data_IF_328431696811
#
_entry.id   IF_328431696811
#
_cell.length_a   1.000
_cell.length_b   1.000
_cell.length_c   1.000
_cell.angle_alpha   90.00
_cell.angle_beta   90.00
_cell.angle_gamma   90.00
#
_symmetry.space_group_name_H-M   'P 1'
#
loop_
_entity.id
_entity.type
_entity.pdbx_description
1 polymer ?
#
# COMPACT_ATOMS: atom_id res chain seq x y z
N UNK A 1 12.60 -32.63 -10.35
CA UNK A 1 11.32 -31.82 -9.86
C UNK A 1 12.09 -31.10 -8.75
N UNK A 2 12.01 -29.53 -8.50
CA UNK A 2 11.86 -28.90 -7.23
C UNK A 2 10.58 -28.81 -6.85
N UNK A 3 10.82 -29.62 -5.05
CA UNK A 3 9.68 -28.79 -4.63
C UNK A 3 9.53 -27.65 -3.92
N UNK A 4 8.20 -26.73 -4.84
CA UNK A 4 7.64 -25.58 -3.69
C UNK A 4 7.47 -25.78 -2.52
N UNK A 5 8.58 -25.30 -1.68
CA UNK A 5 7.80 -25.48 -0.63
C UNK A 5 6.65 -24.34 -0.53
N UNK A 6 5.84 -24.82 -0.41
CA UNK A 6 4.40 -24.16 -0.22
C UNK A 6 4.37 -24.20 1.22
N UNK A 7 4.90 -24.37 2.24
CA UNK A 7 4.51 -24.41 3.79
C UNK A 7 3.48 -23.09 4.01
N UNK A 8 2.40 -23.45 3.89
CA UNK A 8 1.17 -22.20 4.58
C UNK A 8 1.39 -22.33 6.29
N UNK A 9 1.97 -21.52 6.62
CA UNK A 9 2.44 -20.91 7.67
C UNK A 9 0.71 -20.18 8.41
N UNK A 10 0.25 -21.01 9.24
CA UNK A 10 -0.96 -20.04 10.00
C UNK A 10 -0.73 -18.78 10.58
N UNK A 11 -1.75 -18.02 10.60
CA UNK A 11 -1.51 -16.59 11.01
C UNK A 11 -1.38 -16.77 12.67
N UNK A 12 -1.61 -18.23 13.48
CA UNK A 12 -1.36 -18.41 14.48
C UNK A 12 0.05 -18.84 15.47
N UNK A 13 0.91 -18.97 13.67
CA UNK A 13 2.09 -19.70 13.93
C UNK A 13 3.13 -18.61 13.63
N UNK A 14 2.80 -17.36 12.82
CA UNK A 14 3.48 -16.97 12.20
C UNK A 14 4.24 -15.84 13.78
N UNK A 15 5.48 -15.39 13.87
CA UNK A 15 5.88 -15.05 14.89
C UNK A 15 6.14 -13.52 14.61
N UNK A 16 6.13 -13.14 13.52
CA UNK A 16 5.55 -11.57 12.76
C UNK A 16 4.69 -10.80 13.22
N UNK A 17 3.47 -11.45 13.06
CA UNK A 17 2.30 -11.29 12.77
C UNK A 17 1.59 -11.20 14.10
N UNK A 18 2.16 -12.36 14.65
CA UNK A 18 2.03 -12.66 16.77
C UNK A 18 2.46 -11.25 17.13
N UNK A 19 3.67 -10.74 16.84
CA UNK A 19 4.48 -9.63 17.54
C UNK A 19 3.64 -8.44 17.64
N UNK A 20 2.54 -8.74 15.88
CA UNK A 20 2.12 -7.05 15.53
C UNK A 20 0.33 -7.22 16.42
N UNK A 21 0.08 -8.40 16.74
CA UNK A 21 -1.24 -8.78 17.25
C UNK A 21 -1.41 -7.43 18.34
N UNK A 22 -2.80 -7.25 17.79
CA UNK A 22 -4.04 -6.06 18.73
C UNK A 22 -5.07 -6.76 19.51
N UNK A 23 -5.86 -6.36 20.24
CA UNK A 23 -6.76 -6.96 21.07
C UNK A 23 -8.30 -6.69 19.81
N UNK A 24 -8.88 -8.10 18.89
CA UNK A 24 -10.21 -8.16 17.80
C UNK A 24 -10.91 -7.76 19.04
N UNK A 25 -11.15 -7.55 20.14
CA UNK A 25 -12.63 -6.95 20.76
C UNK A 25 -12.40 -5.45 21.17
N UNK A 26 -11.01 -4.88 21.06
CA UNK A 26 -11.35 -3.23 21.45
C UNK A 26 -11.32 -2.67 20.24
N UNK A 27 -11.92 -3.26 18.73
CA UNK A 27 -12.13 -2.57 17.63
C UNK A 27 -13.49 -2.35 17.30
N UNK A 28 -14.04 -1.49 17.26
CA UNK A 28 -15.00 -1.00 16.68
C UNK A 28 -15.06 -0.70 15.69
N UNK A 29 -16.08 -0.95 14.76
CA UNK A 29 -16.40 -0.67 13.29
C UNK A 29 -17.28 0.94 13.59
N UNK A 30 -16.80 2.15 12.70
CA UNK A 30 -17.58 3.39 12.81
C UNK A 30 -18.21 3.52 11.74
N UNK A 31 -17.22 3.08 9.97
CA UNK A 31 -18.18 3.20 8.72
C UNK A 31 -17.19 2.58 7.46
N UNK A 32 -17.35 2.29 6.79
CA UNK A 32 -16.74 1.74 5.53
C UNK A 32 -15.94 3.35 5.02
N UNK A 33 -14.75 3.57 4.35
CA UNK A 33 -13.95 4.66 3.73
C UNK A 33 -13.11 4.27 3.16
N UNK A 34 -13.35 2.76 2.52
CA UNK A 34 -12.69 2.70 0.68
C UNK A 34 -13.09 0.90 0.73
N UNK A 35 -12.86 0.79 -0.53
CA UNK A 35 -12.86 -0.95 -1.15
C UNK A 35 -12.46 -0.75 -2.42
N UNK A 36 -11.43 -2.12 -2.79
CA UNK A 36 -10.60 -2.14 -3.52
C UNK A 36 -11.65 -3.71 -4.29
N UNK A 37 -11.03 -4.50 -5.46
CA UNK A 37 -11.30 -5.61 -6.23
C UNK A 37 -11.21 -6.42 -4.54
N UNK A 38 -10.49 -7.01 -3.77
CA UNK A 38 -9.87 -7.68 -2.92
C UNK A 38 -10.35 -7.52 -1.26
N UNK A 39 -9.85 -6.03 -0.95
CA UNK A 39 -10.28 -5.67 0.27
C UNK A 39 -11.03 -4.07 0.48
N UNK A 40 -12.06 -4.82 1.76
CA UNK A 40 -12.70 -3.46 1.82
C UNK A 40 -11.96 -2.96 3.61
N UNK A 41 -11.90 -1.38 3.48
CA UNK A 41 -11.40 -0.52 4.77
C UNK A 41 -12.61 0.15 4.80
N UNK A 42 -12.25 -0.11 6.25
CA UNK A 42 -13.24 0.54 7.51
C UNK A 42 -12.43 1.65 7.89
N UNK A 43 -13.18 2.79 8.64
CA UNK A 43 -12.67 3.47 9.62
C UNK A 43 -13.43 2.69 11.31
N UNK A 44 -11.92 2.50 11.96
CA UNK A 44 -12.55 1.97 13.31
C UNK A 44 -11.84 2.18 14.44
N UNK A 45 -12.38 2.26 15.21
CA UNK A 45 -12.11 2.83 16.98
C UNK A 45 -11.36 1.83 17.69
N UNK A 46 -10.58 2.09 17.88
CA UNK A 46 -9.10 1.05 19.18
C UNK A 46 -9.83 2.13 20.40
N UNK A 47 -9.39 0.77 21.16
CA UNK A 47 -10.01 1.28 22.76
C UNK A 47 -10.95 2.64 23.33
N UNK A 48 -11.90 2.66 22.54
CA UNK A 48 -13.12 3.41 22.74
C UNK A 48 -12.73 4.97 22.24
N UNK A 49 -11.52 5.41 21.71
CA UNK A 49 -10.74 6.63 21.52
C UNK A 49 -9.82 7.01 20.27
N UNK A 50 -9.17 6.04 19.86
CA UNK A 50 -8.15 6.55 18.86
C UNK A 50 -8.46 5.89 17.35
N UNK A 51 -8.62 6.07 16.09
CA UNK A 51 -9.64 6.28 15.19
C UNK A 51 -8.35 5.41 13.83
N UNK A 52 -8.30 4.42 13.47
CA UNK A 52 -7.78 3.69 12.61
C UNK A 52 -8.41 3.38 11.13
N UNK A 53 -7.56 2.88 10.21
CA UNK A 53 -7.86 2.39 9.10
C UNK A 53 -7.95 0.92 9.32
N UNK A 54 -8.84 0.02 9.48
CA UNK A 54 -8.97 -0.92 9.40
C UNK A 54 -8.71 -1.79 7.98
N UNK A 55 -7.91 -2.91 7.14
CA UNK A 55 -8.12 -3.15 5.59
C UNK A 55 -8.30 -4.62 6.38
N UNK A 56 -9.50 -5.36 5.95
CA UNK A 56 -10.14 -6.67 5.75
C UNK A 56 -9.94 -7.38 4.27
N UNK A 57 -10.05 -8.42 4.25
CA UNK A 57 -10.52 -8.90 3.03
C UNK A 57 -11.94 -8.90 2.60
N UNK A 58 -12.43 -9.30 1.51
CA UNK A 58 -14.04 -9.18 1.05
C UNK A 58 -14.00 -11.08 1.66
N UNK A 59 -15.35 -11.47 2.06
CA UNK A 59 -16.06 -12.49 2.18
C UNK A 59 -15.50 -13.63 1.08
N UNK A 60 -15.73 -13.05 -0.66
CA UNK A 60 -15.65 -13.92 -1.86
C UNK A 60 -14.06 -13.85 -2.00
N UNK A 61 -13.45 -13.47 -0.93
CA UNK A 61 -11.86 -13.17 -1.92
C UNK A 61 -11.05 -13.68 -0.13
N UNK A 62 -11.79 -14.64 0.64
CA UNK A 62 -10.95 -15.35 1.87
C UNK A 62 -10.51 -16.80 1.56
N UNK A 63 -9.80 -16.43 0.57
CA UNK A 63 -8.90 -18.04 -0.17
C UNK A 63 -7.94 -18.27 0.96
N UNK A 64 -7.03 -19.24 0.67
CA UNK A 64 -5.66 -19.21 1.80
C UNK A 64 -4.62 -18.63 0.85
N UNK A 65 -4.99 -18.42 -0.24
CA UNK A 65 -3.79 -17.90 -1.00
C UNK A 65 -3.83 -16.23 -0.94
N UNK A 66 -5.16 -16.21 -1.09
CA UNK A 66 -5.18 -14.35 -0.60
C UNK A 66 -4.91 -13.98 1.10
N UNK A 67 -5.47 -14.72 1.74
CA UNK A 67 -4.93 -14.49 2.81
C UNK A 67 -3.35 -14.48 3.21
N UNK A 68 -2.34 -15.95 2.64
CA UNK A 68 -1.18 -16.05 3.02
C UNK A 68 -0.72 -13.73 2.39
N UNK A 69 -1.27 -13.96 1.35
CA UNK A 69 -0.31 -12.45 0.69
C UNK A 69 -0.97 -11.15 1.13
N UNK A 70 -2.15 -11.47 1.92
CA UNK A 70 -1.95 -10.24 3.04
C UNK A 70 -1.65 -10.27 4.41
N UNK A 71 -0.88 -11.75 4.84
CA UNK A 71 0.10 -11.78 5.48
C UNK A 71 1.09 -11.09 5.31
N UNK A 72 1.72 -11.44 3.84
CA UNK A 72 2.93 -10.93 3.39
C UNK A 72 3.07 -9.26 3.23
N UNK A 73 1.64 -9.00 2.96
CA UNK A 73 1.46 -7.04 3.03
C UNK A 73 1.75 -6.39 4.40
N UNK A 74 1.13 -7.29 5.24
CA UNK A 74 1.16 -6.96 6.37
C UNK A 74 2.57 -6.70 7.06
N UNK A 75 3.19 -8.13 6.78
CA UNK A 75 4.75 -8.14 7.14
C UNK A 75 6.29 -7.07 6.61
N UNK A 76 5.12 -7.05 5.56
CA UNK A 76 6.10 -5.78 4.49
C UNK A 76 5.84 -4.28 4.83
N UNK A 77 4.84 -3.83 5.63
CA UNK A 77 4.50 -2.87 5.76
C UNK A 77 4.56 -2.78 7.49
N UNK A 78 4.78 -3.51 7.66
CA UNK A 78 5.58 -3.62 9.35
C UNK A 78 7.20 -3.32 9.66
N UNK A 79 7.62 -3.34 8.16
CA UNK A 79 8.86 -2.80 8.43
C UNK A 79 9.54 -1.52 7.93
N UNK A 80 8.23 -0.34 7.34
CA UNK A 80 8.49 0.52 7.48
C UNK A 80 8.24 1.60 8.02
N UNK A 81 9.51 2.38 8.41
CA UNK A 81 9.18 3.14 9.59
C UNK A 81 9.66 5.07 8.62
N UNK A 82 8.25 5.08 8.38
CA UNK A 82 9.33 6.70 7.32
C UNK A 82 7.69 7.97 7.35
N UNK A 83 8.28 9.12 7.62
CA UNK A 83 7.19 10.29 7.63
C UNK A 83 6.21 10.56 6.42
N UNK A 84 6.51 9.71 5.25
CA UNK A 84 5.60 9.86 4.17
C UNK A 84 4.94 8.82 3.57
N UNK A 85 5.01 7.51 4.67
CA UNK A 85 4.56 5.58 4.34
C UNK A 85 3.54 6.00 5.49
N UNK A 86 2.53 5.46 4.98
CA UNK A 86 1.07 4.85 5.95
C UNK A 86 1.88 3.85 7.14
N UNK A 87 1.79 4.46 8.74
CA UNK A 87 2.16 3.19 9.49
C UNK A 87 1.41 2.61 10.06
N UNK A 88 2.01 1.56 9.53
CA UNK A 88 0.99 0.28 10.55
C UNK A 88 1.13 -0.03 12.15
N UNK A 89 -0.01 -0.12 12.76
CA UNK A 89 0.14 -0.24 13.76
C UNK A 89 -0.44 -1.26 14.55
N UNK A 90 -0.57 -2.56 13.60
CA UNK A 90 -0.68 -3.40 14.03
C UNK A 90 -1.93 -4.80 13.14
N UNK A 91 -1.43 -5.74 13.60
CA UNK A 91 -3.39 -6.73 12.97
C UNK A 91 -4.03 -7.38 14.06
N UNK A 92 -5.15 -7.40 13.79
CA UNK A 92 -5.94 -8.16 14.21
C UNK A 92 -6.73 -9.11 13.98
N UNK A 93 -7.36 -10.63 14.93
CA UNK A 93 -7.90 -11.43 14.01
C UNK A 93 -8.71 -12.19 15.32
N UNK A 94 -9.49 -12.66 14.96
CA UNK A 94 -10.63 -13.78 15.85
C UNK A 94 -10.48 -14.89 15.50
N UNK A 95 -10.67 -15.18 14.32
CA UNK A 95 -10.36 -15.86 12.87
C UNK A 95 -9.82 -15.87 11.76
N UNK A 96 -8.72 -16.95 10.90
CA UNK A 96 -8.14 -15.95 10.13
C UNK A 96 -9.03 -16.21 9.11
N UNK A 97 -10.12 -16.08 9.34
CA UNK A 97 -10.92 -15.22 7.93
C UNK A 97 -11.54 -14.16 8.36
N UNK A 98 -10.92 -13.80 9.76
CA UNK A 98 -11.26 -12.32 10.18
C UNK A 98 -9.83 -11.22 10.41
N UNK A 99 -9.05 -11.98 9.41
CA UNK A 99 -7.44 -11.09 9.79
C UNK A 99 -7.72 -9.63 9.34
N UNK A 100 -7.81 -8.45 9.83
CA UNK A 100 -7.41 -7.22 9.54
C UNK A 100 -6.06 -6.47 9.89
N UNK A 101 -5.82 -5.32 9.14
CA UNK A 101 -4.31 -4.73 9.33
C UNK A 101 -4.92 -3.48 9.57
N UNK A 102 -4.28 -2.94 10.84
CA UNK A 102 -4.46 -1.53 11.60
C UNK A 102 -3.67 -0.58 10.62
N UNK A 103 -3.97 0.59 10.06
CA UNK A 103 -2.83 1.35 9.81
C UNK A 103 -3.28 2.87 10.61
N UNK A 104 -2.59 3.90 10.39
CA UNK A 104 -3.16 5.11 11.26
C UNK A 104 -4.43 5.75 9.55
N UNK A 105 -5.34 6.37 10.42
CA UNK A 105 -6.09 7.26 9.99
C UNK A 105 -5.75 8.06 9.00
N UNK A 106 -5.70 8.34 7.48
CA UNK A 106 -5.54 9.53 6.73
C UNK A 106 -6.86 10.33 6.81
N UNK A 107 -6.89 11.07 7.40
CA UNK A 107 -8.42 11.95 7.20
C UNK A 107 -8.72 12.66 5.75
N UNK A 108 -7.92 12.52 5.11
CA UNK A 108 -7.87 13.72 3.42
C UNK A 108 -8.58 13.00 2.74
N UNK A 109 -8.12 11.64 2.76
CA UNK A 109 -8.82 10.88 2.03
C UNK A 109 -7.19 10.57 0.69
N UNK A 110 -7.89 9.85 -0.50
CA UNK A 110 -6.43 9.92 -1.43
C UNK A 110 -6.33 11.21 -2.35
N UNK A 111 -5.27 10.92 -2.81
CA UNK A 111 -4.87 12.21 -4.04
C UNK A 111 -6.08 12.68 -5.06
N UNK A 112 -6.56 11.26 -5.47
CA UNK A 112 -7.28 11.14 -6.87
C UNK A 112 -8.65 12.40 -6.37
N UNK A 113 -9.12 11.90 -5.13
CA UNK A 113 -10.12 12.94 -4.79
C UNK A 113 -9.68 13.97 -4.21
N UNK A 114 -8.55 14.53 -4.18
CA UNK A 114 -8.47 15.87 -3.74
C UNK A 114 -7.78 16.54 -5.19
N UNK A 115 -7.41 16.00 -6.43
CA UNK A 115 -7.21 16.52 -7.56
C UNK A 115 -8.52 16.92 -8.30
N UNK A 116 -9.56 15.89 -7.78
CA UNK A 116 -10.59 16.06 -8.86
C UNK A 116 -11.57 17.14 -8.22
N UNK A 117 -11.34 17.72 -6.85
CA UNK A 117 -12.24 18.54 -6.17
C UNK A 117 -12.40 20.02 -6.88
N UNK A 118 -13.21 20.55 -7.20
CA UNK A 118 -13.72 21.84 -8.08
C UNK A 118 -12.97 22.85 -7.35
N UNK A 119 -12.64 23.21 -6.53
CA UNK A 119 -11.74 23.89 -5.64
C UNK A 119 -10.54 23.78 -5.57
N UNK A 120 -9.65 22.99 -6.27
CA UNK A 120 -8.40 22.48 -6.24
C UNK A 120 -7.63 23.14 -7.33
N UNK A 121 -7.07 24.13 -7.12
CA UNK A 121 -6.36 25.21 -7.81
C UNK A 121 -5.63 24.67 -9.06
N UNK A 122 -6.04 24.05 -10.47
CA UNK A 122 -5.72 23.41 -11.45
C UNK A 122 -3.70 23.57 -11.59
N UNK A 123 -3.61 25.11 -11.54
CA UNK A 123 -1.73 25.63 -11.65
C UNK A 123 -1.27 24.83 -10.01
N UNK A 124 -0.34 24.68 -10.43
CA UNK A 124 1.00 24.39 -9.53
C UNK A 124 0.87 25.49 -8.36
N UNK A 125 0.65 24.75 -7.27
CA UNK A 125 0.61 25.42 -5.71
C UNK A 125 1.76 24.86 -5.38
N UNK A 126 2.37 26.02 -3.99
CA UNK A 126 3.35 25.32 -3.18
C UNK A 126 2.98 23.73 -2.29
N UNK A 127 1.92 23.61 -2.34
CA UNK A 127 0.94 22.83 -1.62
C UNK A 127 0.97 21.52 -2.26
N UNK A 128 0.63 21.50 -4.10
CA UNK A 128 1.24 20.58 -4.82
C UNK A 128 2.70 20.03 -4.89
N UNK A 129 3.27 21.20 -4.79
CA UNK A 129 4.71 21.03 -4.57
C UNK A 129 5.68 19.83 -3.49
N UNK A 130 4.97 20.21 -2.12
CA UNK A 130 5.01 19.41 -1.03
C UNK A 130 4.35 17.93 -1.45
N UNK A 131 3.56 17.87 -1.67
CA UNK A 131 2.82 16.42 -2.11
C UNK A 131 3.56 15.96 -3.05
N UNK A 132 4.33 16.07 -4.41
CA UNK A 132 5.06 15.91 -4.85
C UNK A 132 6.86 15.54 -3.82
N UNK A 133 7.35 16.26 -2.90
CA UNK A 133 8.43 16.17 -2.32
C UNK A 133 7.99 14.77 -1.37
N UNK A 134 6.97 14.92 -0.79
CA UNK A 134 6.51 13.79 0.57
C UNK A 134 6.94 12.29 -0.62
N UNK A 135 6.18 12.33 -1.77
CA UNK A 135 5.93 11.48 -2.66
C UNK A 135 7.38 10.70 -2.96
N UNK A 136 8.16 11.72 -3.53
CA UNK A 136 9.93 11.66 -3.52
C UNK A 136 10.34 10.71 -2.49
N UNK A 137 10.34 11.69 -1.10
CA UNK A 137 11.07 11.13 -0.14
C UNK A 137 10.44 9.59 0.18
N UNK A 138 9.28 9.13 0.23
CA UNK A 138 8.90 8.03 0.43
C UNK A 138 9.63 6.82 -0.56
N UNK A 139 9.34 7.49 -1.70
CA UNK A 139 9.98 6.30 -3.05
C UNK A 139 11.35 6.44 -2.71
N UNK A 140 12.29 7.47 -2.15
CA UNK A 140 13.66 7.40 -1.85
C UNK A 140 14.28 6.68 -0.95
N UNK A 141 13.16 6.59 0.22
CA UNK A 141 13.30 5.49 1.35
C UNK A 141 13.17 4.11 1.06
N UNK A 142 11.97 3.24 0.21
CA UNK A 142 11.90 2.34 -0.24
C UNK A 142 13.45 2.14 -0.86
N UNK A 143 13.44 2.76 -2.27
CA UNK A 143 14.64 2.12 -2.84
C UNK A 143 16.16 1.78 -2.10
N UNK A 144 16.43 3.00 -1.12
CA UNK A 144 17.06 2.65 0.20
C UNK A 144 17.24 0.96 1.18
N UNK A 145 16.24 0.50 0.97
CA UNK A 145 16.15 -1.01 1.40
C UNK A 145 17.14 -1.93 0.69
N UNK A 146 17.81 -3.15 1.41
CA UNK A 146 18.26 -3.92 1.11
C UNK A 146 18.32 -5.38 1.07
N UNK A 147 17.68 -5.68 0.18
CA UNK A 147 17.16 -5.38 -0.97
C UNK A 147 16.07 -4.45 -1.77
N UNK A 148 16.71 -3.60 -2.35
CA UNK A 148 15.70 -2.46 -2.38
C UNK A 148 14.21 -3.05 -2.53
N UNK A 149 13.00 -2.17 -2.87
CA UNK A 149 11.76 -2.62 -2.18
C UNK A 149 10.96 -1.25 -3.40
N UNK A 150 10.21 -2.00 -4.47
CA UNK A 150 9.78 -1.51 -5.65
C UNK A 150 8.19 -1.50 -5.05
N UNK A 151 7.27 -0.65 -5.23
CA UNK A 151 6.20 -0.46 -5.19
C UNK A 151 5.50 -0.77 -6.19
N UNK A 152 5.65 -0.64 -7.39
CA UNK A 152 4.71 -1.36 -8.52
C UNK A 152 3.36 -1.26 -8.60
N UNK A 153 2.58 -0.15 -8.02
CA UNK A 153 1.25 0.13 -8.10
C UNK A 153 1.36 1.40 -7.68
N UNK A 154 1.97 2.35 -8.07
CA UNK A 154 1.91 3.96 -7.35
C UNK A 154 0.85 4.96 -8.88
N UNK A 155 -0.20 4.77 -7.69
CA UNK A 155 -1.23 6.16 -8.65
C UNK A 155 -1.47 6.77 -7.69
N UNK A 156 -2.31 7.81 -7.74
CA UNK A 156 -3.04 8.62 -6.84
C UNK A 156 -3.81 7.94 -5.63
N UNK A 157 -4.80 6.76 -6.30
CA UNK A 157 -5.46 6.27 -5.30
C UNK A 157 -4.96 5.97 -3.82
N UNK A 158 -3.63 5.20 -4.11
CA UNK A 158 -2.38 4.56 -3.14
C UNK A 158 -1.42 6.17 -2.24
N UNK A 159 -1.83 7.05 -2.51
CA UNK A 159 -1.37 8.28 -2.03
C UNK A 159 -2.13 9.04 -1.25
N UNK A 160 -2.03 8.48 0.10
CA UNK A 160 -3.22 9.43 1.01
C UNK A 160 -2.74 10.72 1.77
N UNK A 161 -3.75 11.40 2.14
CA UNK A 161 -3.23 12.94 2.50
C UNK A 161 -3.77 12.69 4.24
N UNK A 162 -2.82 13.30 5.08
CA UNK A 162 -3.28 13.33 6.33
C UNK A 162 -3.62 15.22 6.87
N UNK A 163 -4.51 14.97 7.76
CA UNK A 163 -5.16 16.28 8.02
C UNK A 163 -4.03 17.99 8.19
N UNK A 164 -3.02 17.93 7.60
CA UNK A 164 -1.98 18.60 7.63
C UNK A 164 -1.90 18.82 6.11
N UNK A 165 -2.42 17.92 5.28
CA UNK A 165 -1.54 18.23 3.74
C UNK A 165 -0.83 17.41 3.61
N UNK A 166 -0.16 16.43 4.70
CA UNK A 166 0.56 15.24 4.09
C UNK A 166 0.96 14.34 3.11
N UNK A 167 1.67 14.23 2.26
CA UNK A 167 1.12 13.04 1.44
C UNK A 167 1.89 11.43 1.96
N UNK A 168 1.22 10.61 2.56
CA UNK A 168 1.72 9.12 2.42
C UNK A 168 1.72 8.01 1.93
N UNK A 169 2.26 7.33 1.24
CA UNK A 169 2.15 6.14 0.03
C UNK A 169 1.68 5.00 1.09
N UNK A 170 0.73 4.33 0.71
CA UNK A 170 0.21 2.81 1.11
C UNK A 170 -0.27 2.15 0.05
N UNK A 171 -0.77 0.89 0.11
CA UNK A 171 -1.08 -0.40 -0.55
C UNK A 171 0.39 -1.38 -1.18
N UNK A 172 0.99 -1.37 -0.11
CA UNK A 172 2.38 -2.22 -1.39
C UNK A 172 2.06 -3.79 -1.18
N UNK A 173 0.42 -4.43 -1.36
CA UNK A 173 0.19 -5.78 -2.05
C UNK A 173 1.12 -6.05 -3.06
N UNK A 174 1.40 -5.27 -4.00
CA UNK A 174 2.30 -6.05 -5.13
C UNK A 174 3.75 -5.37 -5.37
N UNK A 175 4.35 -5.14 -4.15
CA UNK A 175 5.44 -4.52 -3.57
C UNK A 175 6.25 -5.87 -3.65
N UNK A 176 7.33 -5.61 -4.03
CA UNK A 176 8.13 -6.87 -4.08
C UNK A 176 9.62 -5.90 -4.27
N UNK A 177 10.49 -6.98 -3.38
CA UNK A 177 11.94 -7.37 -2.81
C UNK A 177 12.82 -7.91 -4.04
N UNK A 178 13.33 -6.99 -4.58
CA UNK A 178 14.46 -6.85 -5.63
C UNK A 178 15.81 -7.59 -5.47
N UNK A 179 15.51 -8.90 -5.10
CA UNK A 179 16.83 -9.98 -4.53
C UNK A 179 17.35 -10.26 -5.91
N UNK A 180 18.88 -10.12 -6.11
CA UNK A 180 19.58 -10.68 -7.21
C UNK A 180 19.15 -12.16 -8.25
N UNK A 181 18.69 -13.04 -7.00
CA UNK A 181 18.09 -14.08 -7.93
C UNK A 181 16.45 -14.33 -8.63
N UNK A 182 16.05 -13.13 -8.44
CA UNK A 182 14.80 -12.90 -8.74
C UNK A 182 14.17 -11.79 -10.06
N UNK A 183 15.08 -11.81 -10.81
CA UNK A 183 15.12 -11.81 -12.35
C UNK A 183 14.17 -12.91 -12.91
N UNK A 184 13.18 -12.84 -13.90
CA UNK A 184 12.44 -13.83 -14.55
C UNK A 184 11.04 -14.11 -13.77
N UNK A 185 9.93 -13.83 -13.83
CA UNK A 185 9.10 -13.92 -14.99
C UNK A 185 8.40 -13.11 -15.46
N UNK A 186 8.00 -12.99 -16.59
CA UNK A 186 6.81 -12.68 -17.22
C UNK A 186 5.44 -12.94 -16.70
N UNK A 187 4.34 -11.92 -16.63
CA UNK A 187 3.23 -12.45 -16.19
C UNK A 187 2.10 -11.64 -15.61
N UNK A 188 1.36 -11.00 -16.18
CA UNK A 188 -0.07 -10.02 -16.07
C UNK A 188 -0.02 -8.80 -14.59
N UNK A 189 0.29 -7.99 -15.85
CA UNK A 189 -0.25 -6.78 -15.08
C UNK A 189 -1.29 -5.42 -16.14
N UNK A 190 -2.11 -5.01 -15.87
CA UNK A 190 -2.96 -4.10 -16.96
C UNK A 190 -2.04 -3.21 -18.43
N UNK A 191 -1.65 -3.73 -19.37
CA UNK A 191 -0.61 -2.95 -19.99
C UNK A 191 -1.16 -1.57 -20.91
N UNK A 192 -1.48 -0.37 -19.86
CA UNK A 192 -1.57 0.64 -20.83
C UNK A 192 -0.68 1.69 -19.79
N UNK A 193 -0.26 1.64 -19.04
CA UNK A 193 0.44 2.49 -17.89
C UNK A 193 2.18 1.93 -18.28
N UNK A 194 2.75 1.51 -19.17
CA UNK A 194 4.27 0.81 -19.43
C UNK A 194 4.86 2.26 -20.24
N UNK A 195 5.91 2.91 -20.11
CA UNK A 195 6.64 3.72 -20.31
C UNK A 195 7.26 2.80 -21.84
N UNK A 196 7.77 3.67 -22.88
CA UNK A 196 8.29 2.65 -23.92
C UNK A 196 9.59 2.51 -23.98
N UNK A 197 10.23 2.46 -22.44
CA UNK A 197 11.51 0.98 -22.54
C UNK A 197 11.26 -0.04 -21.45
N UNK A 198 10.12 -0.12 -21.22
CA UNK A 198 9.84 -1.74 -21.04
C UNK A 198 9.08 -2.23 -21.97
N UNK A 199 9.03 -1.73 -22.72
CA UNK A 199 8.51 -2.42 -24.11
C UNK A 199 9.65 -2.98 -24.82
N UNK A 200 11.35 -2.57 -24.00
CA UNK A 200 12.41 -2.84 -25.01
C UNK A 200 13.40 -3.40 -24.42
N UNK A 201 13.11 -4.57 -23.29
CA UNK A 201 12.94 -5.35 -22.30
C UNK A 201 14.63 -5.29 -21.65
N UNK A 202 15.00 -4.14 -21.13
CA UNK A 202 15.65 -3.69 -20.29
C UNK A 202 15.69 -4.08 -18.84
N UNK A 203 16.50 -5.06 -18.35
CA UNK A 203 16.11 -5.94 -16.73
C UNK A 203 16.08 -4.80 -15.63
N UNK A 204 16.63 -3.29 -15.62
CA UNK A 204 17.13 -2.91 -14.42
C UNK A 204 16.11 -1.72 -14.35
N UNK A 205 14.52 -1.53 -14.65
CA UNK A 205 14.19 -0.24 -14.85
C UNK A 205 12.85 -0.37 -14.04
N UNK A 206 12.71 -0.98 -12.76
CA UNK A 206 11.83 -0.92 -11.98
C UNK A 206 11.65 0.75 -11.14
N UNK A 207 12.67 1.30 -10.83
CA UNK A 207 12.86 2.50 -10.14
C UNK A 207 12.26 3.33 -10.84
N UNK A 208 12.34 3.73 -12.18
CA UNK A 208 12.28 4.76 -13.19
C UNK A 208 10.61 4.61 -13.29
N UNK A 209 9.72 3.49 -13.45
CA UNK A 209 8.37 3.19 -13.84
C UNK A 209 8.08 4.21 -12.60
N UNK A 210 8.40 3.93 -11.26
CA UNK A 210 7.73 4.67 -10.10
C UNK A 210 7.71 6.24 -10.41
N UNK A 211 8.94 6.89 -10.76
CA UNK A 211 9.13 7.84 -11.36
C UNK A 211 8.61 8.57 -12.57
N UNK A 212 7.90 7.60 -13.12
CA UNK A 212 7.16 8.06 -14.51
C UNK A 212 5.77 7.65 -14.42
N UNK A 213 5.42 6.99 -13.12
CA UNK A 213 3.58 6.96 -12.68
C UNK A 213 3.61 8.21 -11.91
N UNK A 214 4.29 8.42 -11.04
CA UNK A 214 4.38 10.31 -10.72
C UNK A 214 4.29 11.35 -11.25
N UNK A 215 5.00 10.95 -12.96
CA UNK A 215 4.90 12.01 -13.68
C UNK A 215 3.91 11.87 -14.45
N UNK A 216 2.26 10.58 -14.77
CA UNK A 216 1.71 10.15 -15.01
C UNK A 216 0.40 11.37 -14.20
N UNK A 217 0.44 11.20 -12.87
CA UNK A 217 -0.51 11.92 -11.68
C UNK A 217 0.09 13.17 -11.58
N UNK A 218 1.46 13.52 -12.44
CA UNK A 218 1.53 14.96 -12.69
C UNK A 218 0.94 15.66 -13.76
N UNK A 219 0.74 14.63 -14.43
CA UNK A 219 -0.26 15.00 -15.86
C UNK A 219 -1.61 14.91 -15.71
N UNK A 220 -2.37 14.81 -14.71
CA UNK A 220 -4.01 14.67 -14.74
C UNK A 220 -4.71 15.77 -15.24
N UNK A 221 -3.54 17.10 -14.44
CA UNK A 221 -4.47 18.62 -14.99
C UNK A 221 -3.76 19.39 -15.18
N UNK A 222 -2.89 19.67 -16.28
CA UNK A 222 -1.83 20.86 -16.74
C UNK A 222 -3.08 21.26 -18.49
N UNK A 223 -4.33 20.76 -18.38
CA UNK A 223 -5.13 21.56 -19.58
C UNK A 223 -6.51 21.64 -18.55
#
# INVERSE_FOLDING_TARGET
MKETDNSYVSVWEDPQLIALRLNANEIEDVRKIGGGAFADVWLVKYRGTQLFASKRLRKMQETQQNTHRFVEEIKMASKFDHPNIVMLVGAAWTIESELQALSEYMVGGDLREFLIYPHTPRTWTDRKLQIATDVIEALVYLHSFNPSVVHRDLKSRNILLSKEMQAKMTDFGVSRIMSEENTMTQGVGTSRWEAPEVLAGKEDYNQAADIFSFGVVRSIRSR
#
